data_IF_334000731193
#
_entry.id   IF_334000731193
#
_cell.length_a   1.000
_cell.length_b   1.000
_cell.length_c   1.000
_cell.angle_alpha   90.00
_cell.angle_beta   90.00
_cell.angle_gamma   90.00
#
_symmetry.space_group_name_H-M   'P 1'
#
loop_
_entity.id
_entity.type
_entity.pdbx_description
1 polymer ?
#
# COMPACT_ATOMS: atom_id res chain seq x y z
N UNK A 1 6.57 -29.81 3.34
CA UNK A 1 7.97 -29.35 2.87
C UNK A 1 8.82 -29.15 3.86
N UNK A 2 9.92 -29.60 3.26
CA UNK A 2 10.95 -28.46 5.15
C UNK A 2 10.96 -27.34 3.98
N UNK A 3 11.89 -26.82 5.40
CA UNK A 3 12.45 -24.98 5.37
C UNK A 3 13.01 -24.93 3.94
N UNK A 4 13.88 -25.87 3.31
CA UNK A 4 14.76 -25.10 2.13
C UNK A 4 13.73 -25.36 0.74
N UNK A 5 12.72 -27.04 0.93
CA UNK A 5 11.87 -26.46 -0.02
C UNK A 5 10.67 -25.79 -0.02
N UNK A 6 9.97 -25.16 0.93
CA UNK A 6 9.58 -24.14 1.07
C UNK A 6 9.79 -22.29 0.46
N UNK A 7 11.24 -22.44 1.12
CA UNK A 7 11.76 -21.35 0.02
C UNK A 7 11.90 -21.11 -1.06
N UNK A 8 12.49 -22.50 -1.53
CA UNK A 8 12.63 -22.86 -3.09
C UNK A 8 11.34 -22.68 -3.85
N UNK A 9 10.39 -23.02 -3.74
CA UNK A 9 8.97 -23.39 -3.94
C UNK A 9 8.55 -21.67 -4.42
N UNK A 10 8.78 -20.42 -2.86
CA UNK A 10 8.10 -19.42 -3.06
C UNK A 10 8.98 -18.43 -3.89
N UNK A 11 10.39 -18.85 -3.90
CA UNK A 11 11.18 -17.93 -4.46
C UNK A 11 10.92 -18.39 -6.13
N UNK A 12 10.84 -19.41 -6.30
CA UNK A 12 9.96 -19.77 -7.78
C UNK A 12 8.59 -19.24 -7.86
N UNK A 13 7.97 -19.23 -7.44
CA UNK A 13 6.51 -18.07 -7.30
C UNK A 13 6.71 -16.77 -7.39
N UNK A 14 7.76 -16.63 -6.64
CA UNK A 14 7.89 -14.72 -7.12
C UNK A 14 8.77 -14.69 -8.36
N UNK A 15 9.33 -15.03 -8.70
CA UNK A 15 9.88 -14.92 -9.63
C UNK A 15 8.64 -14.75 -11.06
N UNK A 16 7.74 -16.52 -10.43
CA UNK A 16 6.56 -16.01 -11.52
C UNK A 16 5.55 -15.13 -11.63
N UNK A 17 5.15 -14.86 -10.43
CA UNK A 17 4.41 -13.54 -10.43
C UNK A 17 4.55 -11.72 -10.52
N UNK A 18 5.76 -11.90 -10.05
CA UNK A 18 6.91 -10.85 -9.98
C UNK A 18 7.17 -10.63 -11.64
N UNK A 19 6.38 -10.07 -12.80
CA UNK A 19 7.02 -9.74 -13.76
C UNK A 19 5.66 -8.49 -14.34
N UNK A 20 6.13 -8.15 -15.79
CA UNK A 20 5.40 -7.05 -16.15
C UNK A 20 3.54 -7.02 -16.30
N UNK A 21 3.21 -8.21 -16.55
CA UNK A 21 1.44 -8.92 -16.90
C UNK A 21 1.01 -8.65 -15.37
N UNK A 22 1.63 -8.28 -14.39
CA UNK A 22 1.27 -8.15 -13.29
C UNK A 22 0.35 -6.66 -12.98
N UNK A 23 1.59 -6.06 -13.75
CA UNK A 23 1.18 -4.20 -13.60
C UNK A 23 -0.75 -4.10 -14.16
N UNK A 24 -0.90 -4.20 -15.78
CA UNK A 24 -1.89 -4.75 -16.00
C UNK A 24 -3.37 -4.83 -15.37
N UNK A 25 -2.89 -5.94 -14.11
CA UNK A 25 -4.33 -6.19 -13.64
C UNK A 25 -4.47 -5.66 -12.11
N UNK A 26 -3.32 -5.01 -11.56
CA UNK A 26 -3.34 -4.29 -10.22
C UNK A 26 -3.38 -2.95 -10.62
N UNK A 27 -3.80 -2.56 -8.95
CA UNK A 27 -3.70 -0.77 -8.97
C UNK A 27 -2.43 -0.28 -9.17
N UNK A 28 -1.28 -0.92 -8.84
CA UNK A 28 -0.07 -0.45 -8.88
C UNK A 28 0.54 0.57 -10.38
N UNK A 29 -0.37 -0.11 -11.14
CA UNK A 29 -0.12 0.65 -12.64
C UNK A 29 -0.75 1.84 -12.73
N UNK A 30 -1.56 2.46 -11.93
CA UNK A 30 -1.57 3.84 -11.40
C UNK A 30 -0.54 4.59 -11.08
N UNK A 31 -0.05 4.53 -10.50
CA UNK A 31 1.53 5.44 -10.23
C UNK A 31 2.14 5.38 -11.47
N UNK A 32 2.66 4.24 -11.91
CA UNK A 32 3.10 4.57 -13.33
C UNK A 32 2.86 4.84 -14.91
N UNK A 33 1.85 5.88 -14.26
CA UNK A 33 1.14 7.09 -15.14
C UNK A 33 1.74 8.15 -15.42
N UNK A 34 2.88 8.17 -13.97
CA UNK A 34 3.73 9.43 -13.82
C UNK A 34 4.94 9.15 -14.11
N UNK A 35 5.57 10.49 -13.80
CA UNK A 35 7.24 10.36 -13.97
C UNK A 35 7.45 11.25 -12.93
N UNK A 36 7.15 12.71 -12.18
CA UNK A 36 7.06 13.19 -11.07
C UNK A 36 7.19 12.30 -9.94
N UNK A 37 8.11 12.47 -8.76
CA UNK A 37 8.12 11.73 -8.02
C UNK A 37 6.88 11.81 -6.75
N UNK A 38 5.99 13.21 -6.83
CA UNK A 38 5.31 13.54 -5.70
C UNK A 38 3.90 13.33 -6.44
N UNK A 39 3.66 13.17 -8.45
CA UNK A 39 2.81 12.79 -9.17
C UNK A 39 2.25 10.86 -8.58
N UNK A 40 3.76 10.21 -8.48
CA UNK A 40 3.68 8.96 -8.25
C UNK A 40 3.37 8.35 -6.64
N UNK A 41 3.82 9.17 -5.85
CA UNK A 41 3.27 9.21 -4.35
C UNK A 41 1.98 9.96 -4.28
N UNK A 42 1.25 10.44 -4.84
CA UNK A 42 0.02 10.76 -4.37
C UNK A 42 -0.62 9.87 -5.20
N UNK A 43 -0.79 9.37 -6.35
CA UNK A 43 -1.31 8.88 -7.04
C UNK A 43 -1.31 7.28 -6.43
N UNK A 44 0.20 6.47 -6.25
CA UNK A 44 -0.06 5.52 -5.58
C UNK A 44 -0.56 5.62 -4.14
N UNK A 45 -0.40 6.57 -3.18
CA UNK A 45 -1.30 6.23 -1.88
C UNK A 45 -3.10 6.27 -1.98
N UNK A 46 -3.55 7.00 -3.13
CA UNK A 46 -4.87 6.98 -3.41
C UNK A 46 -5.23 6.06 -3.98
N UNK A 47 -4.53 5.35 -4.95
CA UNK A 47 -5.32 4.00 -5.17
C UNK A 47 -4.84 2.78 -4.66
N UNK A 48 -3.76 2.93 -3.47
CA UNK A 48 -4.17 2.20 -2.03
C UNK A 48 -4.97 2.05 -1.25
N UNK A 49 -5.29 3.15 -0.60
CA UNK A 49 -6.35 3.76 -0.22
C UNK A 49 -7.29 2.96 -0.82
N UNK A 50 -8.24 3.12 -2.01
CA UNK A 50 -9.11 2.42 -2.43
C UNK A 50 -9.34 1.30 -2.80
N UNK A 51 -7.92 0.51 -2.87
CA UNK A 51 -7.55 -1.18 -3.06
C UNK A 51 -8.91 -2.01 -2.15
N UNK A 52 -9.80 -1.51 -2.25
CA UNK A 52 -10.51 -2.99 -1.43
C UNK A 52 -12.10 -3.11 -2.28
N UNK A 53 -12.08 -5.02 -2.54
CA UNK A 53 -13.03 -4.90 -3.29
C UNK A 53 -12.91 -5.82 -4.70
N UNK A 54 -14.15 -5.01 -5.84
CA UNK A 54 -13.50 -5.30 -7.04
C UNK A 54 -12.34 -4.65 -7.87
N UNK A 55 -11.36 -5.85 -8.31
CA UNK A 55 -10.51 -5.48 -9.18
C UNK A 55 -10.51 -4.35 -10.10
N UNK A 56 -11.54 -4.56 -11.13
CA UNK A 56 -11.63 -3.57 -12.47
C UNK A 56 -12.31 -2.15 -11.66
N UNK A 57 -12.72 -2.13 -10.90
CA UNK A 57 -13.93 -0.99 -10.24
C UNK A 57 -12.60 -0.43 -9.27
N UNK A 58 -11.62 -1.19 -8.64
CA UNK A 58 -10.55 -0.18 -8.23
C UNK A 58 -10.18 0.56 -9.28
N UNK A 59 -9.04 0.00 -10.16
CA UNK A 59 -8.49 0.66 -11.30
C UNK A 59 -9.30 1.52 -11.81
N UNK A 60 -10.56 1.18 -12.20
CA UNK A 60 -11.46 2.19 -12.85
C UNK A 60 -11.67 3.31 -11.95
N UNK A 61 -12.24 3.20 -10.68
CA UNK A 61 -11.93 4.42 -9.86
C UNK A 61 -10.50 5.33 -9.21
N UNK A 62 -9.28 4.22 -9.41
CA UNK A 62 -8.83 5.08 -9.36
C UNK A 62 -7.62 5.79 -10.12
N UNK A 63 -8.05 5.48 -11.85
CA UNK A 63 -8.28 6.30 -13.14
C UNK A 63 -9.00 7.48 -13.01
N UNK A 64 -10.44 7.42 -12.29
CA UNK A 64 -11.38 8.39 -12.00
C UNK A 64 -10.88 9.39 -11.35
N UNK A 65 -9.99 9.17 -9.85
CA UNK A 65 -9.15 10.52 -9.22
C UNK A 65 -8.44 10.81 -10.00
N UNK A 66 -7.72 10.30 -10.74
CA UNK A 66 -6.90 11.12 -11.28
C UNK A 66 -6.99 12.09 -12.84
N UNK A 67 -8.09 11.52 -12.97
CA UNK A 67 -8.60 12.12 -13.93
C UNK A 67 -9.43 13.87 -13.50
N UNK A 68 -10.00 13.30 -12.02
CA UNK A 68 -10.38 14.65 -11.68
C UNK A 68 -9.64 16.04 -11.00
N UNK A 69 -8.12 15.17 -10.77
CA UNK A 69 -7.30 16.31 -10.21
C UNK A 69 -6.56 16.77 -11.90
N UNK A 70 -6.91 16.17 -12.81
CA UNK A 70 -6.53 16.92 -14.33
C UNK A 70 -5.32 15.83 -14.96
N UNK A 71 -5.07 14.76 -14.08
CA UNK A 71 -3.74 14.22 -14.31
C UNK A 71 -2.42 14.86 -13.92
N UNK A 72 -2.74 15.58 -12.78
CA UNK A 72 -1.43 16.73 -12.32
C UNK A 72 -1.47 16.24 -10.54
N UNK A 73 -2.09 14.80 -10.28
CA UNK A 73 -1.57 14.96 -8.73
C UNK A 73 -1.70 16.31 -7.70
N UNK A 74 -0.53 16.01 -7.82
CA UNK A 74 0.70 16.75 -7.11
C UNK A 74 0.23 18.43 -7.10
N UNK A 75 0.28 18.95 -8.31
CA UNK A 75 -0.20 20.38 -8.79
C UNK A 75 -1.45 21.01 -8.27
N UNK A 76 -3.15 19.53 -8.17
CA UNK A 76 -3.93 19.83 -7.54
C UNK A 76 -3.86 19.87 -6.49
N UNK A 77 -2.72 18.56 -5.41
CA UNK A 77 -2.75 18.86 -4.02
C UNK A 77 -2.05 20.22 -3.55
N UNK A 78 -1.42 20.50 -4.19
CA UNK A 78 -0.52 22.00 -4.05
C UNK A 78 -1.59 22.86 -3.58
N UNK A 79 -2.04 23.03 -4.92
CA UNK A 79 -3.12 24.27 -5.83
C UNK A 79 -4.39 24.19 -5.89
N UNK A 80 -5.13 23.61 -5.30
CA UNK A 80 -6.67 23.44 -5.30
C UNK A 80 -7.27 24.77 -4.81
N UNK A 81 -8.59 24.79 -5.42
CA UNK A 81 -9.53 25.99 -4.84
C UNK A 81 -10.63 24.93 -3.89
N UNK A 82 -11.16 25.87 -3.49
CA UNK A 82 -12.61 25.09 -3.29
C UNK A 82 -13.76 24.78 -3.75
N UNK A 83 -13.65 25.52 -5.11
CA UNK A 83 -14.74 24.62 -6.30
C UNK A 83 -13.91 23.57 -6.74
N UNK A 84 -12.63 23.46 -6.72
CA UNK A 84 -12.07 22.15 -7.10
C UNK A 84 -12.00 20.91 -6.39
N UNK A 85 -12.09 21.49 -4.93
CA UNK A 85 -12.68 20.36 -3.75
C UNK A 85 -14.53 20.02 -3.50
N UNK A 86 -15.07 21.18 -4.38
CA UNK A 86 -16.21 20.93 -4.48
C UNK A 86 -16.26 19.84 -5.94
N UNK A 87 -15.94 19.70 -6.93
CA UNK A 87 -15.96 18.71 -8.06
C UNK A 87 -15.46 16.85 -7.59
N UNK A 88 -15.22 17.31 -6.01
CA UNK A 88 -14.45 15.55 -5.54
C UNK A 88 -15.67 14.97 -5.13
N UNK A 89 -17.02 15.74 -5.28
CA UNK A 89 -17.67 15.57 -4.33
C UNK A 89 -18.98 13.88 -4.68
N UNK A 90 -18.16 14.02 -5.71
CA UNK A 90 -19.24 13.40 -6.86
C UNK A 90 -18.56 11.92 -7.06
N UNK A 91 -17.29 11.85 -6.10
CA UNK A 91 -16.51 10.75 -6.22
C UNK A 91 -17.45 9.54 -5.48
N UNK A 92 -17.52 8.25 -5.65
CA UNK A 92 -17.90 7.59 -5.05
C UNK A 92 -16.63 6.04 -5.08
N UNK A 93 -16.73 5.39 -4.26
CA UNK A 93 -16.04 4.00 -4.42
C UNK A 93 -16.59 3.32 -2.54
N UNK A 94 -17.47 2.78 -3.09
CA UNK A 94 -17.84 1.90 -2.06
C UNK A 94 -18.42 2.77 -1.03
N UNK A 95 -17.77 2.48 0.56
CA UNK A 95 -17.43 3.82 1.72
C UNK A 95 -17.13 5.16 1.42
N UNK A 96 -15.84 4.80 0.66
CA UNK A 96 -15.22 6.49 0.40
C UNK A 96 -15.41 7.23 -0.77
N UNK A 97 -16.01 8.57 -0.34
CA UNK A 97 -17.05 9.37 -1.16
C UNK A 97 -16.25 10.52 -1.05
N UNK A 98 -16.48 11.92 -2.00
CA UNK A 98 -16.07 12.70 -1.98
C UNK A 98 -15.41 13.48 -1.32
N UNK A 99 -16.48 13.32 -0.13
CA UNK A 99 -15.98 14.50 1.35
C UNK A 99 -14.86 13.54 2.05
N UNK A 100 -14.68 12.57 1.99
CA UNK A 100 -13.51 11.26 2.29
C UNK A 100 -12.24 12.17 1.61
N UNK A 101 -12.44 12.44 0.16
CA UNK A 101 -11.64 12.54 -0.69
C UNK A 101 -11.08 13.83 -0.70
N UNK A 102 -11.39 15.05 -0.55
CA UNK A 102 -11.43 16.10 -0.14
C UNK A 102 -10.75 15.90 1.16
N UNK A 103 -11.06 15.44 2.10
CA UNK A 103 -10.01 15.40 3.08
C UNK A 103 -8.62 14.70 3.06
N UNK A 104 -8.67 13.57 2.06
CA UNK A 104 -7.42 13.28 1.98
C UNK A 104 -6.64 14.22 1.22
N UNK A 105 -7.28 15.07 0.33
CA UNK A 105 -6.67 15.80 -0.71
C UNK A 105 -5.91 17.28 0.61
N UNK A 106 -6.54 17.80 1.13
CA UNK A 106 -6.03 18.19 2.61
C UNK A 106 -4.70 17.78 3.33
N UNK A 107 -5.44 16.51 3.19
CA UNK A 107 -4.29 15.88 4.55
C UNK A 107 -2.82 15.71 3.68
N UNK A 108 -2.64 15.62 2.74
CA UNK A 108 -1.84 15.48 1.36
C UNK A 108 -1.16 16.85 1.44
N UNK A 109 -2.12 17.85 1.47
CA UNK A 109 -1.50 19.17 0.81
C UNK A 109 -0.68 19.50 2.59
N UNK A 110 -1.15 19.31 3.43
CA UNK A 110 -0.61 19.34 4.81
C UNK A 110 0.68 18.60 4.88
N UNK A 111 0.84 17.45 4.72
CA UNK A 111 1.89 16.58 4.28
C UNK A 111 2.85 17.53 3.84
N UNK A 112 2.46 17.62 2.73
CA UNK A 112 3.58 18.11 1.45
C UNK A 112 4.59 19.57 2.16
N UNK A 113 3.61 20.49 2.65
CA UNK A 113 3.65 21.93 3.31
C UNK A 113 4.25 21.94 4.23
N UNK A 114 4.17 21.14 5.16
CA UNK A 114 5.19 21.11 6.57
C UNK A 114 5.82 20.03 7.00
N UNK A 115 5.66 18.82 6.18
CA UNK A 115 6.19 17.44 6.54
C UNK A 115 7.35 17.12 5.71
N UNK A 116 7.34 17.59 4.61
CA UNK A 116 8.77 17.53 3.42
C UNK A 116 8.04 16.50 2.73
N UNK A 117 7.10 15.85 2.65
CA UNK A 117 6.44 14.84 1.84
C UNK A 117 6.19 13.69 2.11
N UNK A 118 5.62 12.37 1.59
CA UNK A 118 5.23 11.15 2.18
C UNK A 118 6.61 10.52 2.75
N UNK A 119 7.28 10.17 1.78
CA UNK A 119 9.03 9.12 1.88
C UNK A 119 9.36 10.08 3.49
N UNK A 120 9.22 11.42 3.66
CA UNK A 120 10.34 11.75 4.91
C UNK A 120 8.96 11.39 5.99
N UNK A 121 7.82 11.64 5.71
CA UNK A 121 6.79 10.88 6.91
C UNK A 121 7.11 9.40 7.38
N UNK A 122 7.41 8.98 6.36
CA UNK A 122 7.25 7.25 7.03
C UNK A 122 8.37 6.83 7.11
N UNK A 123 9.89 7.60 6.74
CA UNK A 123 11.58 7.79 7.10
C UNK A 123 11.55 8.05 8.16
N UNK A 124 11.21 8.60 9.25
CA UNK A 124 11.08 9.55 10.50
C UNK A 124 11.44 8.78 11.39
N UNK A 125 10.06 8.05 11.20
CA UNK A 125 9.47 6.75 12.24
C UNK A 125 9.80 5.16 12.43
N UNK A 126 10.62 5.26 11.62
CA UNK A 126 11.07 3.58 10.92
C UNK A 126 11.70 3.19 12.08
N UNK A 127 11.46 1.72 12.23
CA UNK A 127 12.02 0.45 12.99
C UNK A 127 13.10 -0.29 11.95
N UNK A 128 14.20 -0.88 12.66
CA UNK A 128 15.04 -2.28 12.24
C UNK A 128 14.16 -2.74 11.19
N UNK A 129 13.30 -3.47 11.33
CA UNK A 129 12.77 -4.05 10.60
C UNK A 129 11.38 -4.19 10.56
N UNK A 130 10.69 -3.11 10.78
CA UNK A 130 9.36 -2.63 10.84
C UNK A 130 8.94 -1.13 10.46
N UNK A 131 7.85 -1.11 9.52
CA UNK A 131 7.41 0.23 9.23
C UNK A 131 5.60 0.54 10.25
N UNK A 132 5.14 -0.56 11.17
CA UNK A 132 3.88 -0.73 11.55
C UNK A 132 4.41 0.80 12.67
N UNK A 133 5.12 1.09 13.21
CA UNK A 133 5.02 2.40 14.27
C UNK A 133 5.52 4.04 13.08
N UNK A 134 5.90 3.49 12.24
CA UNK A 134 5.81 4.64 10.95
C UNK A 134 4.20 5.18 10.46
N UNK A 135 3.48 4.06 10.15
CA UNK A 135 2.62 4.18 9.87
C UNK A 135 1.45 4.49 10.73
N UNK A 136 1.42 4.35 12.21
CA UNK A 136 0.92 5.12 13.25
C UNK A 136 0.93 6.92 13.29
N UNK A 137 1.99 6.83 13.39
CA UNK A 137 2.55 8.22 13.10
C UNK A 137 1.91 9.14 12.24
N UNK A 138 2.52 8.60 11.08
CA UNK A 138 1.96 8.97 9.78
C UNK A 138 0.33 9.20 9.79
N UNK A 139 -0.06 8.42 9.85
CA UNK A 139 -1.73 8.69 10.59
C UNK A 139 -2.55 9.88 11.52
N UNK A 140 -1.21 9.82 12.60
CA UNK A 140 -1.96 11.47 13.46
C UNK A 140 -1.24 12.39 12.50
N UNK A 141 -0.22 12.28 11.73
CA UNK A 141 0.12 13.60 11.09
C UNK A 141 -0.70 13.99 10.14
N UNK A 142 -1.20 13.01 9.14
CA UNK A 142 -2.02 13.31 8.30
C UNK A 142 -3.55 13.48 8.66
N UNK A 143 -4.02 13.70 9.90
CA UNK A 143 -4.86 14.10 10.34
C UNK A 143 -4.77 15.20 11.51
N UNK A 144 -3.75 16.13 11.52
CA UNK A 144 -3.19 17.02 12.50
C UNK A 144 -4.25 18.13 12.04
N UNK A 145 -4.91 18.22 10.76
CA UNK A 145 -5.61 19.48 10.44
C UNK A 145 -7.88 19.48 10.28
N UNK A 146 -8.03 19.94 10.78
CA UNK A 146 -9.42 19.58 10.40
C UNK A 146 -10.21 18.79 9.33
N UNK A 147 -11.17 17.53 9.97
CA UNK A 147 -11.24 16.67 9.37
C UNK A 147 -12.33 16.05 9.55
N UNK A 148 -12.78 15.14 8.73
CA UNK A 148 -14.03 14.46 9.50
C UNK A 148 -13.90 13.02 9.76
N UNK A 149 -14.34 13.06 10.86
CA UNK A 149 -14.08 12.02 11.74
C UNK A 149 -14.25 10.41 10.85
N UNK A 150 -15.42 10.61 10.11
CA UNK A 150 -15.60 9.05 9.28
C UNK A 150 -14.07 8.76 8.49
N UNK A 151 -14.23 9.85 7.86
CA UNK A 151 -12.84 9.68 6.85
C UNK A 151 -11.41 9.01 7.81
N UNK A 152 -10.87 8.91 8.83
CA UNK A 152 -9.97 8.10 9.94
C UNK A 152 -9.92 7.05 9.90
N UNK A 153 -11.02 6.25 9.38
CA UNK A 153 -11.34 4.77 9.00
C UNK A 153 -10.75 4.04 7.84
N UNK A 154 -10.37 5.56 6.81
CA UNK A 154 -9.70 4.98 5.86
C UNK A 154 -8.23 4.81 5.12
N UNK A 155 -7.28 5.25 6.70
CA UNK A 155 -5.98 4.78 6.85
C UNK A 155 -6.16 3.85 8.20
N UNK A 156 -5.83 2.42 7.96
CA UNK A 156 -5.55 1.50 9.63
C UNK A 156 -4.62 2.18 9.88
N UNK A 157 -4.73 1.92 11.32
CA UNK A 157 -3.41 1.84 12.36
C UNK A 157 -3.30 0.64 12.66
N UNK A 158 -1.77 0.09 12.66
CA UNK A 158 -1.63 -1.42 13.36
C UNK A 158 -1.32 -1.05 14.36
N UNK A 159 -1.33 0.43 15.44
CA UNK A 159 -1.02 -0.22 16.87
C UNK A 159 -2.87 -0.29 17.14
N UNK A 160 -3.76 -0.53 16.84
CA UNK A 160 -5.30 -0.24 16.82
C UNK A 160 -5.45 -2.62 16.27
N UNK A 161 -4.18 -2.98 16.58
CA UNK A 161 -3.96 -4.20 15.90
C UNK A 161 -4.79 -4.52 14.63
N UNK A 162 -4.71 -3.90 13.59
CA UNK A 162 -4.93 -3.98 12.22
C UNK A 162 -3.60 -4.54 11.67
N UNK A 163 -3.99 -5.30 10.25
CA UNK A 163 -2.80 -5.57 9.73
C UNK A 163 -2.18 -4.40 8.40
N UNK A 164 -3.14 -3.62 8.60
CA UNK A 164 -2.81 -2.79 7.92
C UNK A 164 -2.57 -2.45 6.52
N UNK A 165 -3.27 -3.78 5.86
CA UNK A 165 -2.95 -4.11 3.91
C UNK A 165 -2.93 -3.27 3.25
N UNK A 166 -3.74 -2.12 3.34
CA UNK A 166 -3.92 -1.00 1.95
C UNK A 166 -2.66 -0.20 2.23
N UNK A 167 -2.25 0.10 3.57
CA UNK A 167 -0.76 0.89 3.10
C UNK A 167 0.59 0.08 3.25
N UNK A 168 0.58 -0.96 3.86
CA UNK A 168 1.69 -2.27 3.90
C UNK A 168 1.40 -2.16 2.18
N UNK A 169 0.76 -2.31 1.64
CA UNK A 169 0.95 -2.36 -0.41
C UNK A 169 1.26 -1.33 -0.59
N UNK A 170 0.96 0.38 -0.50
CA UNK A 170 1.63 1.18 -1.05
C UNK A 170 2.96 1.51 -0.74
N UNK A 171 3.84 0.61 0.60
CA UNK A 171 5.23 0.98 1.23
C UNK A 171 5.56 -0.01 0.33
N UNK A 172 5.02 -1.04 -0.29
CA UNK A 172 5.84 -2.03 -1.09
C UNK A 172 5.91 -1.23 -2.23
N UNK A 173 5.04 -0.65 -3.00
CA UNK A 173 5.10 -0.15 -4.03
C UNK A 173 6.22 0.92 -4.14
N UNK A 174 6.19 1.78 -2.92
CA UNK A 174 7.17 2.69 -3.15
C UNK A 174 8.78 2.33 -2.76
N UNK A 175 8.92 1.65 -1.74
CA UNK A 175 10.05 1.40 -0.90
C UNK A 175 11.00 0.30 -1.42
N UNK A 176 10.04 -0.91 -2.59
CA UNK A 176 10.72 -2.49 -2.77
C UNK A 176 11.39 -2.09 -4.09
N UNK A 177 12.75 -2.53 -4.08
CA UNK A 177 13.44 -1.96 -5.44
C UNK A 177 13.47 -3.83 -5.98
N UNK A 178 12.82 -3.96 -6.93
CA UNK A 178 12.62 -5.18 -7.84
C UNK A 178 13.68 -4.52 -9.24
N UNK A 179 13.91 -5.92 -9.68
CA UNK A 179 14.71 -5.88 -11.00
C UNK A 179 13.55 -6.35 -12.36
N UNK A 180 12.42 -6.05 -12.12
CA UNK A 180 11.36 -6.59 -12.94
C UNK A 180 10.48 -5.27 -13.55
N UNK A 181 10.27 -3.92 -12.52
CA UNK A 181 9.47 -3.04 -12.87
C UNK A 181 8.20 -2.78 -12.13
N UNK A 182 8.28 -4.00 -11.45
CA UNK A 182 6.47 -3.94 -10.87
C UNK A 182 5.98 -2.81 -9.44
N UNK A 183 7.14 -3.04 -8.72
CA UNK A 183 7.25 -2.09 -7.42
C UNK A 183 8.50 -0.81 -8.20
N UNK A 184 7.91 0.29 -7.76
CA UNK A 184 8.73 1.38 -8.45
C UNK A 184 9.90 1.77 -7.45
N UNK A 185 9.89 1.70 -6.02
CA UNK A 185 10.88 1.62 -5.66
C UNK A 185 11.87 2.84 -5.72
N UNK A 186 10.75 4.15 -5.73
CA UNK A 186 10.98 5.39 -5.54
C UNK A 186 11.91 5.79 -4.20
N UNK A 187 11.31 4.99 -3.23
CA UNK A 187 11.59 5.76 -1.71
C UNK A 187 13.37 5.27 -1.39
N UNK A 188 14.17 5.59 -1.17
CA UNK A 188 15.26 5.40 -0.87
C UNK A 188 16.09 5.95 0.81
N UNK A 189 15.32 6.50 1.30
CA UNK A 189 15.36 6.72 2.69
C UNK A 189 14.90 5.53 3.50
N UNK A 190 14.10 4.51 3.01
CA UNK A 190 13.65 3.31 3.90
C UNK A 190 14.39 1.78 3.29
N UNK A 191 14.28 0.95 3.60
CA UNK A 191 14.96 -0.59 3.89
C UNK A 191 14.12 -1.28 3.39
N UNK A 192 13.90 -2.06 2.28
CA UNK A 192 12.83 -3.34 2.05
C UNK A 192 12.66 -4.05 3.22
N UNK A 193 13.88 -3.91 4.05
CA UNK A 193 13.75 -4.92 5.21
C UNK A 193 13.00 -4.69 6.25
N UNK A 194 12.57 -3.32 5.95
CA UNK A 194 11.94 -3.43 7.28
C UNK A 194 10.16 -3.22 6.86
N UNK A 195 10.13 -3.51 5.21
CA UNK A 195 8.51 -3.79 5.18
C UNK A 195 7.71 -5.07 5.46
N UNK A 196 6.70 -4.59 5.55
CA UNK A 196 5.44 -6.17 5.63
C UNK A 196 4.53 -6.19 4.84
N UNK A 197 4.44 -7.65 5.08
CA UNK A 197 3.37 -8.20 4.03
C UNK A 197 2.13 -7.43 3.79
N UNK A 198 1.57 -7.48 2.80
CA UNK A 198 0.29 -6.57 2.34
C UNK A 198 -0.81 -7.54 2.90
N UNK A 199 -0.88 -8.27 4.10
CA UNK A 199 -1.63 -9.46 4.77
C UNK A 199 -3.38 -9.30 4.38
N UNK A 200 -3.93 -10.20 3.67
CA UNK A 200 -5.24 -10.58 3.21
C UNK A 200 -6.05 -11.36 3.52
N UNK A 201 -7.06 -12.03 2.85
CA UNK A 201 -7.58 -13.40 3.15
C UNK A 201 -7.25 -13.94 2.29
N UNK A 202 -6.20 -13.74 0.94
CA UNK A 202 -5.86 -14.51 -0.22
C UNK A 202 -4.98 -15.12 0.81
N UNK A 203 -3.65 -13.67 1.11
CA UNK A 203 -2.40 -14.24 1.05
C UNK A 203 -1.95 -14.84 2.43
N UNK A 204 -3.30 -14.95 3.06
CA UNK A 204 -3.69 -15.47 4.55
C UNK A 204 -4.06 -16.79 4.47
N UNK A 205 -4.76 -17.05 3.73
CA UNK A 205 -5.32 -18.42 3.94
C UNK A 205 -3.93 -19.72 3.11
N UNK A 206 -2.78 -18.80 1.83
CA UNK A 206 -2.21 -19.53 1.47
C UNK A 206 -1.42 -19.90 2.27
N UNK A 207 -0.59 -18.52 3.12
CA UNK A 207 0.56 -18.69 4.33
C UNK A 207 -0.15 -19.57 5.33
N UNK A 208 -1.70 -19.97 6.16
CA UNK A 208 -1.81 -21.25 6.59
C UNK A 208 -1.84 -22.44 5.79
N UNK A 209 -2.09 -22.44 4.67
CA UNK A 209 -1.65 -24.21 4.07
C UNK A 209 -0.12 -24.25 3.91
N UNK A 210 0.32 -23.17 3.77
CA UNK A 210 2.27 -23.41 3.95
C UNK A 210 2.39 -23.57 5.58
N UNK A 211 2.19 -23.22 6.20
CA UNK A 211 2.60 -23.34 7.49
C UNK A 211 3.41 -22.53 7.81
N UNK A 212 3.24 -21.28 7.60
CA UNK A 212 4.01 -19.62 7.86
C UNK A 212 3.03 -18.99 8.85
N UNK A 213 2.04 -19.37 8.72
CA UNK A 213 0.80 -18.46 10.23
C UNK A 213 -0.11 -19.87 10.98
N UNK A 214 -0.16 -19.39 11.75
CA UNK A 214 -0.90 -20.52 12.11
C UNK A 214 -2.28 -19.69 13.14
N UNK A 215 -2.08 -18.38 13.20
CA UNK A 215 -3.12 -17.63 13.80
C UNK A 215 -4.58 -17.22 12.56
N UNK A 216 -5.69 -17.43 13.05
CA UNK A 216 -6.90 -17.55 12.10
C UNK A 216 -7.04 -16.41 11.97
N UNK A 217 -6.81 -15.15 12.75
CA UNK A 217 -7.39 -13.86 12.25
C UNK A 217 -6.57 -13.07 11.26
N UNK A 218 -6.84 -12.29 10.57
CA UNK A 218 -5.33 -11.40 9.65
C UNK A 218 -5.70 -10.08 10.28
N UNK A 219 -4.98 -9.64 11.13
CA UNK A 219 -4.82 -9.03 12.36
C UNK A 219 -2.81 -8.46 12.43
N UNK A 220 -3.03 -7.38 12.85
CA UNK A 220 -1.19 -7.21 13.58
C UNK A 220 -0.42 -7.97 13.64
N UNK A 221 -1.19 -9.18 14.62
CA UNK A 221 -0.45 -10.26 15.02
C UNK A 221 0.12 -11.05 14.34
N UNK A 222 -1.33 -11.54 12.85
CA UNK A 222 -0.80 -12.20 12.12
C UNK A 222 0.05 -12.01 10.90
N UNK A 223 -0.10 -10.60 11.22
CA UNK A 223 1.16 -9.82 10.27
C UNK A 223 2.43 -10.19 10.86
N UNK A 224 2.50 -9.70 11.96
CA UNK A 224 4.01 -10.01 12.73
C UNK A 224 4.61 -11.62 12.55
N UNK A 225 3.72 -12.61 13.02
CA UNK A 225 3.94 -13.96 12.62
C UNK A 225 4.47 -14.29 11.66
N UNK A 226 3.75 -13.85 10.18
CA UNK A 226 4.31 -13.68 8.90
C UNK A 226 5.36 -13.19 8.43
N UNK A 227 5.67 -11.83 8.52
CA UNK A 227 6.53 -11.39 8.85
C UNK A 227 7.83 -12.23 9.19
N UNK A 228 7.81 -12.60 10.35
CA UNK A 228 8.71 -13.03 10.84
C UNK A 228 8.87 -14.02 10.22
N UNK A 229 8.22 -15.04 9.45
CA UNK A 229 8.63 -16.33 9.16
C UNK A 229 9.02 -15.80 7.38
N UNK A 230 8.53 -14.83 6.92
CA UNK A 230 9.23 -14.60 5.55
C UNK A 230 10.57 -13.75 6.16
N UNK A 231 11.13 -13.23 6.69
CA UNK A 231 12.57 -12.82 7.28
C UNK A 231 13.43 -14.02 7.67
N UNK A 232 12.83 -15.19 8.12
CA UNK A 232 13.71 -16.30 8.01
C UNK A 232 14.00 -16.95 6.76
N UNK A 233 13.42 -16.67 5.65
CA UNK A 233 13.84 -17.01 4.08
C UNK A 233 14.47 -16.38 4.21
N UNK A 234 14.31 -14.43 3.91
CA UNK A 234 14.89 -13.19 3.15
C UNK A 234 15.16 -12.05 4.55
N UNK A 235 15.81 -12.32 4.50
CA UNK A 235 16.29 -10.63 5.59
C UNK A 235 15.97 -9.72 4.99
N UNK A 236 16.66 -9.21 3.70
CA UNK A 236 16.76 -8.30 3.03
C UNK A 236 15.66 -7.56 2.02
N UNK A 237 14.78 -8.50 1.24
CA UNK A 237 13.67 -8.54 0.80
C UNK A 237 12.44 -9.34 1.06
N UNK A 238 11.81 -9.37 2.26
CA UNK A 238 11.12 -10.42 3.41
C UNK A 238 9.16 -10.27 2.22
N UNK A 239 8.92 -8.85 1.98
CA UNK A 239 7.88 -8.44 1.13
C UNK A 239 8.03 -9.19 -0.31
N UNK A 240 8.95 -9.35 -0.80
CA UNK A 240 8.81 -10.18 -2.31
C UNK A 240 8.01 -10.96 -2.16
N UNK A 241 7.71 -12.07 -0.90
CA UNK A 241 6.93 -13.24 -0.80
C UNK A 241 5.46 -12.86 -1.32
N UNK A 242 4.88 -12.02 -1.09
CA UNK A 242 3.35 -11.27 -1.08
C UNK A 242 3.37 -11.60 -2.46
N UNK A 243 3.83 -11.25 -3.67
CA UNK A 243 3.99 -11.80 -5.36
C UNK A 243 3.38 -13.47 -4.99
N UNK A 244 4.44 -14.31 -4.72
CA UNK A 244 3.82 -15.75 -4.00
C UNK A 244 2.74 -16.16 -3.39
N UNK A 245 2.38 -15.50 -2.39
CA UNK A 245 1.50 -15.60 -1.36
C UNK A 245 0.07 -15.22 -2.58
N UNK A 246 0.07 -13.57 -2.58
CA UNK A 246 -0.91 -13.62 -3.00
C UNK A 246 -1.60 -14.29 -4.95
N UNK A 247 -0.40 -14.58 -5.77
CA UNK A 247 -0.50 -15.36 -6.97
C UNK A 247 -0.74 -16.56 -6.67
N UNK A 248 -0.37 -17.74 -5.98
CA UNK A 248 -1.35 -18.67 -5.44
C UNK A 248 -2.44 -18.67 -4.83
N UNK A 249 -3.12 -17.33 -4.31
CA UNK A 249 -4.45 -17.29 -3.49
C UNK A 249 -5.00 -17.10 -4.58
N UNK A 250 -4.76 -16.46 -5.88
CA UNK A 250 -5.75 -15.12 -6.75
C UNK A 250 -5.93 -16.36 -8.12
N UNK A 251 -4.56 -16.58 -8.41
CA UNK A 251 -4.45 -17.33 -10.14
C UNK A 251 -4.57 -19.14 -9.76
N UNK A 252 -4.09 -19.57 -8.71
CA UNK A 252 -4.19 -20.88 -8.60
C UNK A 252 -5.37 -21.56 -7.56
N UNK A 253 -5.68 -20.92 -6.67
CA UNK A 253 -6.67 -20.77 -5.98
C UNK A 253 -6.43 -22.34 -5.14
N UNK A 254 -5.34 -21.96 -4.84
CA UNK A 254 -4.83 -22.75 -3.64
C UNK A 254 -5.09 -23.38 -2.38
#
# INVERSE_FOLDING_TARGET
MNKAELKEFLDEKVIQYNNQDFIESDPVQIPHLFSQKEDIEIAGFLSASIAWGNRKMIIKNSHKMMELMGNAPYDFVMSHSDENLADLETFVHRTFNGKDFGGFIKGLQHIYKNHGGLEAVFAKNQEQNSLQKSIHEFKKIFFEIDHLPRTQKHISDPMNNSAAKRINMYLRWMVRQDTKGVDLGIWKTISPASLSCPLDVHSGNVARKLDLLTRKQNDGKALAELDAKLREMDSQDPVKYDFALFGLGVFEGF
#
